data_IF_145433079667
#
_entry.id   IF_145433079667
#
_cell.length_a   1.000
_cell.length_b   1.000
_cell.length_c   1.000
_cell.angle_alpha   90.00
_cell.angle_beta   90.00
_cell.angle_gamma   90.00
#
_symmetry.space_group_name_H-M   'P 1'
#
loop_
_entity.id
_entity.type
_entity.pdbx_description
1 polymer ?
#
# COMPACT_ATOMS: atom_id res chain seq x y z
N UNK A 1 -32.11 95.87 65.86
CA UNK A 1 -33.34 95.57 66.14
C UNK A 1 -33.27 94.40 65.85
N UNK A 2 -33.30 92.69 66.63
CA UNK A 2 -32.98 91.26 66.46
C UNK A 2 -34.40 90.74 66.19
N UNK A 3 -35.10 90.79 64.51
CA UNK A 3 -36.36 90.10 64.42
C UNK A 3 -36.39 88.79 64.81
N UNK A 4 -37.66 88.36 65.43
CA UNK A 4 -37.42 87.29 66.01
C UNK A 4 -38.09 86.29 64.75
N UNK A 5 -37.73 84.93 64.58
CA UNK A 5 -38.03 83.74 63.95
C UNK A 5 -39.22 83.95 63.08
N UNK A 6 -40.35 84.28 63.83
CA UNK A 6 -41.67 84.13 63.35
C UNK A 6 -41.86 85.40 62.52
N UNK A 7 -41.19 86.71 62.62
CA UNK A 7 -41.77 87.98 62.07
C UNK A 7 -40.67 87.85 60.80
N UNK A 8 -39.77 87.45 60.53
CA UNK A 8 -38.70 86.60 59.85
C UNK A 8 -39.64 85.54 58.53
N UNK A 9 -40.16 84.79 59.21
CA UNK A 9 -40.79 83.90 58.91
C UNK A 9 -41.95 84.30 57.89
N UNK A 10 -42.58 85.22 58.22
CA UNK A 10 -43.86 85.76 58.13
C UNK A 10 -43.85 86.83 57.16
N UNK A 11 -42.59 87.78 56.85
CA UNK A 11 -42.18 88.87 56.49
C UNK A 11 -41.44 88.01 54.71
N UNK A 12 -41.04 86.50 55.18
CA UNK A 12 -40.71 85.98 53.90
C UNK A 12 -42.05 85.49 53.06
N UNK A 13 -42.84 84.45 53.67
CA UNK A 13 -44.30 84.30 53.08
C UNK A 13 -44.66 85.47 52.49
N UNK A 14 -45.07 86.67 53.07
CA UNK A 14 -45.55 87.85 52.48
C UNK A 14 -44.98 88.54 51.06
N UNK A 15 -43.65 88.18 51.23
CA UNK A 15 -42.70 88.44 50.10
C UNK A 15 -43.19 87.59 48.89
N UNK A 16 -42.73 86.38 48.84
CA UNK A 16 -43.08 84.91 48.40
C UNK A 16 -44.56 85.11 47.76
N UNK A 17 -45.30 85.57 48.59
CA UNK A 17 -46.99 85.75 47.90
C UNK A 17 -46.85 86.78 47.22
N UNK A 18 -46.62 88.23 47.51
CA UNK A 18 -46.38 89.18 46.49
C UNK A 18 -46.09 88.99 45.08
N UNK A 19 -44.97 88.00 45.00
CA UNK A 19 -44.03 87.62 43.88
C UNK A 19 -45.32 86.06 43.47
N UNK A 20 -46.30 85.92 43.71
CA UNK A 20 -47.08 85.37 43.22
C UNK A 20 -46.54 83.38 43.50
N UNK A 21 -45.89 83.62 44.83
CA UNK A 21 -45.45 82.16 44.41
C UNK A 21 -45.91 81.70 45.89
N UNK A 22 -46.19 79.98 45.83
CA UNK A 22 -46.62 79.23 47.49
C UNK A 22 -45.57 79.53 48.32
N UNK A 23 -45.57 80.21 49.86
CA UNK A 23 -44.36 79.73 50.75
C UNK A 23 -44.59 78.35 51.04
N UNK A 24 -43.43 77.72 50.75
CA UNK A 24 -43.21 76.33 51.09
C UNK A 24 -41.52 76.32 51.88
N UNK A 25 -41.29 75.49 53.03
CA UNK A 25 -39.77 75.69 53.71
C UNK A 25 -38.57 76.01 52.63
N UNK A 26 -38.55 75.36 51.89
CA UNK A 26 -37.44 75.03 51.33
C UNK A 26 -37.02 77.18 50.76
N UNK A 27 -38.23 77.50 50.39
CA UNK A 27 -38.44 78.89 49.54
C UNK A 27 -38.28 79.72 50.47
N UNK A 28 -39.12 79.81 51.96
CA UNK A 28 -39.08 80.55 53.53
C UNK A 28 -37.91 80.38 53.82
N UNK A 29 -37.20 79.55 53.74
CA UNK A 29 -35.64 79.50 54.12
C UNK A 29 -34.47 80.28 53.63
N UNK A 30 -34.82 80.05 51.84
CA UNK A 30 -33.86 80.50 51.17
C UNK A 30 -33.86 81.94 51.44
N UNK A 31 -34.91 82.65 51.10
CA UNK A 31 -35.41 84.19 51.34
C UNK A 31 -34.91 84.52 52.81
N UNK A 32 -34.82 83.49 53.84
CA UNK A 32 -34.90 84.04 55.46
C UNK A 32 -33.32 84.42 55.33
N UNK A 33 -32.57 82.67 54.63
CA UNK A 33 -30.73 83.50 54.49
C UNK A 33 -30.55 84.32 53.83
N UNK A 34 -31.07 84.42 52.87
CA UNK A 34 -30.72 85.89 51.95
C UNK A 34 -30.24 86.95 52.14
N UNK A 35 -31.95 87.51 53.33
CA UNK A 35 -32.18 88.34 54.31
C UNK A 35 -31.55 88.71 55.36
N UNK A 36 -31.87 87.27 56.27
CA UNK A 36 -31.23 87.28 57.90
C UNK A 36 -29.71 86.53 58.06
N UNK A 37 -29.23 86.28 57.20
CA UNK A 37 -27.64 85.68 57.08
C UNK A 37 -27.66 84.45 58.24
N UNK A 38 -28.75 83.71 59.05
CA UNK A 38 -28.88 82.63 59.63
C UNK A 38 -29.84 81.71 59.38
N UNK A 39 -29.85 80.50 59.28
CA UNK A 39 -30.78 79.53 59.30
C UNK A 39 -31.52 79.57 60.69
N UNK A 40 -32.43 80.23 61.40
CA UNK A 40 -33.36 80.55 62.13
C UNK A 40 -34.28 79.63 62.28
N UNK A 41 -33.82 78.28 63.23
CA UNK A 41 -35.20 77.02 63.79
C UNK A 41 -35.13 75.93 63.00
N UNK A 42 -35.77 74.59 63.16
CA UNK A 42 -35.79 73.59 62.79
C UNK A 42 -37.00 73.15 61.44
N UNK A 43 -36.85 72.84 60.91
CA UNK A 43 -38.16 73.08 59.39
C UNK A 43 -39.74 72.54 59.83
N UNK A 44 -39.91 71.87 61.34
CA UNK A 44 -40.55 71.59 61.82
C UNK A 44 -41.42 73.50 62.57
N UNK A 45 -40.46 73.94 63.21
CA UNK A 45 -40.46 75.40 63.21
C UNK A 45 -41.41 76.13 62.36
N UNK A 46 -40.55 75.95 61.24
CA UNK A 46 -40.73 77.23 59.84
C UNK A 46 -42.51 76.74 59.43
N UNK A 47 -42.03 75.20 58.82
CA UNK A 47 -43.38 74.89 58.86
C UNK A 47 -44.69 75.30 59.47
N UNK A 48 -44.63 75.59 61.36
CA UNK A 48 -45.66 75.95 62.08
C UNK A 48 -45.79 77.43 61.75
N UNK A 49 -44.97 77.98 61.58
CA UNK A 49 -45.00 79.22 61.30
C UNK A 49 -45.62 79.79 60.22
N UNK A 50 -45.59 78.91 58.79
CA UNK A 50 -45.78 79.01 57.59
C UNK A 50 -47.39 79.18 57.76
N UNK A 51 -48.07 77.58 58.38
CA UNK A 51 -49.26 77.32 58.20
C UNK A 51 -49.61 78.79 59.38
N UNK A 52 -49.24 78.78 60.25
CA UNK A 52 -49.83 80.22 61.20
C UNK A 52 -50.13 81.20 60.41
N UNK A 53 -49.54 81.52 59.07
CA UNK A 53 -49.32 82.96 58.25
C UNK A 53 -50.33 82.54 57.14
N UNK A 54 -50.79 81.31 57.24
CA UNK A 54 -51.82 80.71 56.70
C UNK A 54 -53.31 80.85 56.97
N UNK A 55 -53.11 80.38 58.55
CA UNK A 55 -54.19 80.39 58.66
C UNK A 55 -55.01 81.88 58.69
N UNK A 56 -54.24 82.69 59.20
CA UNK A 56 -54.29 84.13 59.50
C UNK A 56 -54.35 85.04 58.08
N UNK A 57 -54.05 84.65 56.72
CA UNK A 57 -54.42 84.85 55.69
C UNK A 57 -55.55 84.69 55.05
N UNK A 58 -56.28 83.55 55.79
CA UNK A 58 -57.42 82.63 55.36
C UNK A 58 -58.63 83.32 55.98
N UNK A 59 -58.27 83.98 56.86
CA UNK A 59 -59.01 84.48 57.84
C UNK A 59 -59.42 85.69 57.17
N UNK A 60 -58.08 86.39 57.01
CA UNK A 60 -58.22 87.56 56.47
C UNK A 60 -59.28 87.75 55.23
N UNK A 61 -59.47 86.56 54.33
CA UNK A 61 -60.40 86.30 52.98
C UNK A 61 -61.20 85.72 53.19
N UNK A 62 -61.62 85.39 54.77
CA UNK A 62 -63.11 85.14 55.17
C UNK A 62 -63.80 86.47 55.64
N UNK A 63 -63.13 87.10 56.31
CA UNK A 63 -63.48 88.31 57.37
C UNK A 63 -63.83 89.66 56.32
N UNK A 64 -63.24 89.88 54.74
CA UNK A 64 -63.34 91.27 54.15
C UNK A 64 -64.60 90.79 53.47
N UNK A 65 -65.59 91.60 54.10
CA UNK A 65 -66.61 92.50 53.22
C UNK A 65 -65.50 93.49 52.47
N UNK A 66 -66.11 93.30 50.89
CA UNK A 66 -65.16 94.13 50.01
C UNK A 66 -65.56 95.60 50.18
N UNK A 67 -64.13 96.23 51.48
CA UNK A 67 -64.70 97.52 51.44
C UNK A 67 -64.69 98.82 50.35
N UNK A 68 -66.22 98.93 50.32
CA UNK A 68 -66.61 100.51 49.96
C UNK A 68 -67.20 100.20 48.63
N UNK A 69 -68.13 98.58 48.95
CA UNK A 69 -68.92 98.43 47.61
C UNK A 69 -70.25 97.94 47.96
N UNK A 70 -71.16 98.98 47.69
CA UNK A 70 -72.61 98.65 47.94
C UNK A 70 -72.97 97.43 48.15
N UNK A 71 -73.72 96.59 48.98
CA UNK A 71 -74.59 95.44 49.17
C UNK A 71 -74.72 94.53 48.35
N UNK A 72 -75.39 94.69 47.16
CA UNK A 72 -75.75 94.30 46.36
C UNK A 72 -75.12 93.74 45.38
N UNK A 73 -73.68 94.71 44.67
CA UNK A 73 -72.71 94.62 44.17
C UNK A 73 -71.47 93.52 44.73
N UNK A 74 -71.39 93.64 46.39
CA UNK A 74 -70.60 92.95 46.76
C UNK A 74 -71.48 91.17 46.69
N UNK A 75 -72.47 91.01 46.93
CA UNK A 75 -73.37 89.85 46.35
C UNK A 75 -73.28 89.46 45.03
N UNK A 76 -73.18 90.15 44.24
CA UNK A 76 -73.23 89.73 42.73
C UNK A 76 -71.80 89.22 42.63
N UNK A 77 -70.43 89.88 43.58
CA UNK A 77 -69.17 89.60 42.72
C UNK A 77 -69.01 88.10 43.93
N UNK A 78 -69.67 87.87 44.75
CA UNK A 78 -69.12 86.22 45.69
C UNK A 78 -69.95 85.79 44.68
N UNK A 79 -71.35 85.77 44.22
CA UNK A 79 -72.22 84.51 43.38
C UNK A 79 -71.03 84.49 42.00
N UNK A 80 -70.54 85.51 41.50
CA UNK A 80 -69.60 85.37 40.35
C UNK A 80 -68.56 84.47 40.62
N UNK A 81 -67.42 84.84 41.81
CA UNK A 81 -67.05 83.94 42.54
C UNK A 81 -67.19 82.64 42.91
N UNK A 82 -68.00 82.48 43.11
CA UNK A 82 -68.27 80.67 43.50
C UNK A 82 -69.00 80.31 42.33
N UNK A 83 -69.47 80.83 41.48
CA UNK A 83 -69.99 80.24 40.37
C UNK A 83 -68.66 79.71 39.70
N UNK A 84 -67.56 81.00 39.39
CA UNK A 84 -66.40 80.45 38.65
C UNK A 84 -65.34 79.31 39.19
N UNK A 85 -65.24 79.48 40.71
CA UNK A 85 -64.73 77.98 41.40
C UNK A 85 -65.44 76.95 41.40
N UNK A 86 -66.94 77.02 41.09
CA UNK A 86 -68.08 75.38 40.77
C UNK A 86 -67.27 74.94 39.34
N UNK A 87 -66.99 75.91 38.33
CA UNK A 87 -66.64 76.12 37.28
C UNK A 87 -65.75 75.27 36.87
N UNK A 88 -65.00 75.86 37.48
CA UNK A 88 -62.86 75.31 37.66
C UNK A 88 -63.18 74.05 38.76
N UNK A 89 -63.74 73.57 39.35
CA UNK A 89 -64.09 72.40 40.27
C UNK A 89 -64.28 71.22 39.26
N UNK A 90 -65.80 71.91 38.61
CA UNK A 90 -66.03 70.75 37.50
C UNK A 90 -65.22 70.21 36.48
N UNK A 91 -64.36 71.60 36.18
CA UNK A 91 -63.67 71.27 34.82
C UNK A 91 -61.94 70.25 35.55
N UNK A 92 -61.82 70.53 36.79
CA UNK A 92 -61.00 69.57 37.10
C UNK A 92 -61.41 68.20 37.40
N UNK A 93 -62.72 68.28 37.81
CA UNK A 93 -62.97 66.96 38.03
C UNK A 93 -63.04 66.01 36.79
N UNK A 94 -63.51 66.40 36.10
CA UNK A 94 -63.38 66.17 34.71
C UNK A 94 -62.46 65.78 33.83
N UNK A 95 -61.45 66.29 33.86
CA UNK A 95 -59.79 66.30 33.93
C UNK A 95 -59.24 65.29 34.43
N UNK A 96 -59.77 64.86 35.92
CA UNK A 96 -59.06 63.25 37.00
C UNK A 96 -59.87 62.44 36.17
N UNK A 97 -61.47 62.32 36.21
CA UNK A 97 -61.84 61.31 35.35
C UNK A 97 -61.13 61.01 33.94
N UNK A 98 -61.00 61.69 33.06
CA UNK A 98 -60.13 61.39 32.19
C UNK A 98 -58.88 60.91 32.42
N UNK A 99 -58.03 61.31 33.25
CA UNK A 99 -56.99 61.23 33.58
C UNK A 99 -56.32 59.60 34.35
N UNK A 100 -57.38 59.70 34.96
CA UNK A 100 -57.83 58.07 35.27
C UNK A 100 -58.27 57.05 35.01
N UNK A 101 -59.03 57.30 33.38
CA UNK A 101 -59.22 56.31 32.32
C UNK A 101 -58.29 55.77 31.29
N UNK A 102 -56.94 57.29 30.69
CA UNK A 102 -56.10 56.86 30.29
C UNK A 102 -54.68 56.56 31.24
N UNK A 103 -54.84 56.47 32.39
CA UNK A 103 -54.10 55.49 33.28
C UNK A 103 -54.28 54.11 33.32
N UNK A 104 -55.66 53.75 33.53
CA UNK A 104 -56.24 52.63 33.16
C UNK A 104 -55.66 51.74 32.07
N UNK A 105 -56.24 52.34 30.84
CA UNK A 105 -56.13 52.12 29.70
C UNK A 105 -54.31 51.74 29.50
N UNK A 106 -53.54 52.70 30.10
CA UNK A 106 -51.80 52.45 29.78
C UNK A 106 -51.83 51.47 30.84
N UNK A 107 -52.29 51.46 31.67
CA UNK A 107 -51.81 50.18 32.79
C UNK A 107 -52.28 48.80 32.07
N UNK A 108 -53.10 48.71 31.37
CA UNK A 108 -53.31 47.36 30.36
C UNK A 108 -52.58 47.11 29.48
N UNK A 109 -51.72 48.31 28.57
CA UNK A 109 -50.96 48.22 27.48
C UNK A 109 -49.37 47.51 27.87
N UNK A 110 -49.57 48.11 29.46
CA UNK A 110 -48.06 47.96 30.23
C UNK A 110 -48.25 46.06 30.12
N UNK A 111 -49.33 45.40 30.87
CA UNK A 111 -49.92 44.50 31.60
C UNK A 111 -49.50 43.27 29.95
N UNK A 112 -50.27 43.88 29.17
CA UNK A 112 -50.24 43.11 27.73
C UNK A 112 -48.76 43.25 27.23
N UNK A 113 -48.08 44.13 27.36
CA UNK A 113 -46.40 43.99 26.71
C UNK A 113 -45.53 43.43 27.63
N UNK A 114 -45.85 43.11 29.26
CA UNK A 114 -45.57 42.39 30.15
C UNK A 114 -45.38 41.21 29.59
N UNK A 115 -46.78 40.09 29.50
CA UNK A 115 -47.21 39.07 29.04
C UNK A 115 -46.42 38.67 27.85
N UNK A 116 -46.42 39.37 26.60
CA UNK A 116 -45.64 39.56 25.12
C UNK A 116 -44.19 39.16 25.48
N UNK A 117 -43.48 40.05 26.76
CA UNK A 117 -41.99 39.45 26.85
C UNK A 117 -41.80 38.54 27.34
N UNK A 118 -42.77 37.80 28.04
CA UNK A 118 -42.52 36.56 28.83
C UNK A 118 -42.66 35.80 28.37
N UNK A 119 -43.41 35.76 27.46
CA UNK A 119 -43.89 34.51 26.38
C UNK A 119 -42.40 34.46 25.37
N UNK A 120 -41.90 35.85 25.15
CA UNK A 120 -40.85 36.01 24.27
C UNK A 120 -39.72 35.78 24.82
N UNK A 121 -39.40 35.32 26.20
CA UNK A 121 -38.24 35.04 27.09
C UNK A 121 -38.42 33.48 26.94
N UNK A 122 -39.81 33.19 27.44
CA UNK A 122 -39.83 31.38 27.24
C UNK A 122 -39.91 30.89 25.89
N UNK A 123 -39.71 31.17 24.69
CA UNK A 123 -39.67 30.62 23.59
C UNK A 123 -38.18 30.76 23.56
N UNK A 124 -36.99 32.11 23.39
CA UNK A 124 -35.99 32.58 23.63
C UNK A 124 -35.11 31.16 24.49
N UNK A 125 -35.79 30.90 25.47
CA UNK A 125 -34.64 29.71 26.53
C UNK A 125 -35.55 28.40 25.69
N UNK A 126 -36.64 28.01 25.35
CA UNK A 126 -36.79 26.93 24.28
C UNK A 126 -35.47 26.58 23.39
N UNK A 127 -35.73 27.87 22.26
CA UNK A 127 -34.73 27.59 21.40
C UNK A 127 -32.85 27.67 21.71
N UNK A 128 -33.16 28.34 22.73
CA UNK A 128 -31.21 28.00 23.56
C UNK A 128 -31.08 26.65 23.85
N UNK A 129 -32.34 26.06 24.45
CA UNK A 129 -31.94 24.63 24.98
C UNK A 129 -32.14 23.48 24.00
N UNK A 130 -33.12 23.46 22.52
CA UNK A 130 -32.64 23.37 21.19
C UNK A 130 -31.33 23.35 20.79
N UNK A 131 -30.47 24.63 20.66
CA UNK A 131 -29.45 24.35 20.04
C UNK A 131 -28.78 23.84 20.91
N UNK A 132 -28.27 23.64 21.89
CA UNK A 132 -27.49 23.10 22.90
C UNK A 132 -27.60 21.90 22.59
N UNK A 133 -29.02 21.25 22.51
CA UNK A 133 -29.31 20.03 22.55
C UNK A 133 -28.51 19.34 20.80
N UNK A 134 -28.90 20.10 19.99
CA UNK A 134 -27.92 20.32 18.44
C UNK A 134 -26.71 20.28 18.74
N UNK A 135 -26.12 21.66 18.97
CA UNK A 135 -24.40 21.67 19.27
C UNK A 135 -24.00 19.89 20.00
N UNK A 136 -24.16 19.52 20.93
CA UNK A 136 -24.02 18.39 21.45
C UNK A 136 -24.15 17.06 20.43
N UNK A 137 -25.26 17.19 19.98
CA UNK A 137 -24.85 15.79 18.98
C UNK A 137 -24.07 16.07 17.54
N UNK A 138 -23.96 16.77 16.86
CA UNK A 138 -22.93 17.69 16.46
C UNK A 138 -21.66 17.14 16.76
N UNK A 139 -21.53 17.81 18.15
CA UNK A 139 -20.36 17.11 18.64
C UNK A 139 -19.93 16.34 18.72
N UNK A 140 -21.01 15.00 19.22
CA UNK A 140 -20.52 13.28 18.99
C UNK A 140 -20.24 13.15 17.82
N UNK A 141 -20.80 13.16 16.61
CA UNK A 141 -20.94 13.36 15.05
C UNK A 141 -19.61 13.96 14.76
N UNK A 142 -19.07 14.60 14.93
CA UNK A 142 -18.13 15.23 14.83
C UNK A 142 -16.40 14.25 15.18
N UNK A 143 -16.99 14.13 16.29
CA UNK A 143 -16.01 13.00 17.24
C UNK A 143 -16.00 11.17 16.38
N UNK A 144 -17.05 11.02 15.92
CA UNK A 144 -17.33 9.61 15.29
C UNK A 144 -17.22 9.93 14.03
N UNK A 145 -16.78 10.93 13.16
CA UNK A 145 -15.87 11.28 11.95
C UNK A 145 -14.75 10.97 12.42
N UNK A 146 -14.20 11.82 13.15
CA UNK A 146 -12.18 11.69 13.84
C UNK A 146 -12.04 10.37 13.80
N UNK A 147 -13.28 9.39 14.46
CA UNK A 147 -13.12 7.91 15.04
C UNK A 147 -12.40 7.15 13.07
N UNK A 148 -13.46 7.24 12.39
CA UNK A 148 -13.59 6.70 11.15
C UNK A 148 -12.69 7.03 10.12
N UNK A 149 -12.32 8.32 10.22
CA UNK A 149 -11.47 8.93 9.35
C UNK A 149 -10.15 8.53 9.60
N UNK A 150 -9.79 8.18 10.79
CA UNK A 150 -8.53 7.19 11.76
C UNK A 150 -8.41 6.05 10.60
N UNK A 151 -10.04 5.29 10.80
CA UNK A 151 -9.43 3.90 10.52
C UNK A 151 -9.33 3.57 9.05
N UNK A 152 -9.94 4.93 8.68
CA UNK A 152 -9.62 4.60 6.99
C UNK A 152 -8.54 4.67 6.63
N UNK A 153 -7.48 5.92 7.62
CA UNK A 153 -6.20 6.06 7.07
C UNK A 153 -5.22 4.92 7.50
N UNK A 154 -5.18 4.42 8.84
CA UNK A 154 -4.81 2.81 9.10
C UNK A 154 -5.29 1.61 7.91
N UNK A 155 -6.44 1.86 7.22
CA UNK A 155 -6.72 0.79 6.34
C UNK A 155 -5.97 0.90 4.60
N UNK A 156 -5.53 2.15 4.40
CA UNK A 156 -4.94 2.41 3.54
C UNK A 156 -3.16 2.42 3.51
N UNK A 157 -2.81 2.70 4.57
CA UNK A 157 -1.64 2.16 4.90
C UNK A 157 -1.26 0.52 5.02
N UNK A 158 -2.34 -0.04 5.47
CA UNK A 158 -2.34 -1.68 5.25
C UNK A 158 -2.44 -2.15 4.07
N UNK A 159 -3.53 -1.53 3.21
CA UNK A 159 -3.49 -1.55 1.48
C UNK A 159 -1.83 -1.37 1.14
N UNK A 160 -1.40 -0.45 1.23
CA UNK A 160 -0.09 -0.02 0.36
C UNK A 160 0.61 -1.09 0.70
N UNK A 161 1.02 -1.17 2.30
CA UNK A 161 2.06 -2.83 2.79
C UNK A 161 1.77 -4.26 1.91
N UNK A 162 0.07 -3.47 1.79
CA UNK A 162 0.06 -5.57 1.10
C UNK A 162 0.05 -5.21 -0.29
N UNK A 163 0.14 -4.52 -0.92
CA UNK A 163 0.54 -3.68 -2.68
C UNK A 163 2.15 -4.50 -2.51
N UNK A 164 3.15 -3.85 -1.59
CA UNK A 164 4.12 -3.44 -2.14
C UNK A 164 4.88 -4.76 -1.77
N UNK A 165 3.98 -5.86 -0.34
CA UNK A 165 4.42 -6.96 -0.87
C UNK A 165 3.51 -8.43 -2.06
N UNK A 166 3.22 -7.89 -2.64
CA UNK A 166 2.58 -8.25 -3.44
C UNK A 166 3.17 -8.04 -4.99
N UNK A 167 4.03 -6.88 -5.24
CA UNK A 167 4.85 -6.39 -5.55
C UNK A 167 6.12 -7.33 -5.43
N UNK A 168 6.52 -7.72 -4.59
CA UNK A 168 7.91 -7.98 -3.80
C UNK A 168 7.81 -9.72 -4.53
N UNK A 169 6.65 -10.01 -4.06
CA UNK A 169 6.08 -11.49 -4.98
C UNK A 169 6.36 -11.47 -5.98
N UNK A 170 5.54 -10.43 -6.68
CA UNK A 170 5.33 -10.90 -8.41
C UNK A 170 6.69 -10.77 -9.12
N UNK A 171 8.14 -9.71 -8.15
CA UNK A 171 9.25 -9.95 -8.54
C UNK A 171 10.06 -11.05 -8.15
N UNK A 172 9.48 -11.83 -7.48
CA UNK A 172 10.42 -13.23 -6.72
C UNK A 172 9.91 -14.27 -7.86
N UNK A 173 8.53 -14.03 -8.27
CA UNK A 173 7.99 -15.20 -9.30
C UNK A 173 8.10 -15.05 -10.63
N UNK A 174 8.87 -13.51 -10.99
CA UNK A 174 9.65 -13.37 -12.44
C UNK A 174 10.84 -14.21 -12.19
N UNK A 175 11.54 -13.49 -11.73
CA UNK A 175 12.72 -14.39 -11.58
C UNK A 175 13.34 -15.81 -11.28
N UNK A 176 12.27 -16.54 -10.56
CA UNK A 176 12.03 -17.89 -10.67
C UNK A 176 11.53 -18.47 -11.98
N UNK A 177 10.61 -17.92 -12.19
CA UNK A 177 10.62 -18.35 -13.91
C UNK A 177 11.66 -18.47 -15.06
N UNK A 178 12.43 -16.99 -14.63
CA UNK A 178 13.44 -16.66 -15.78
C UNK A 178 14.54 -17.82 -14.99
N UNK A 179 15.29 -17.94 -14.24
CA UNK A 179 15.70 -18.85 -13.41
C UNK A 179 15.30 -20.59 -13.59
N UNK A 180 14.02 -20.68 -14.16
CA UNK A 180 13.65 -22.06 -14.84
C UNK A 180 13.96 -22.23 -16.04
N UNK A 181 13.28 -21.08 -16.75
CA UNK A 181 13.70 -21.09 -18.07
C UNK A 181 15.22 -21.31 -18.83
N UNK A 182 16.25 -20.63 -18.08
CA UNK A 182 17.56 -20.93 -17.87
C UNK A 182 17.97 -22.19 -18.07
N UNK A 183 17.54 -22.51 -16.94
CA UNK A 183 17.60 -24.38 -16.56
C UNK A 183 16.97 -24.83 -17.75
N UNK A 184 16.47 -24.70 -18.58
CA UNK A 184 15.63 -25.59 -19.12
C UNK A 184 16.50 -25.84 -20.54
N UNK A 185 16.83 -24.38 -20.74
CA UNK A 185 17.48 -24.16 -21.54
C UNK A 185 19.22 -25.25 -21.89
N UNK A 186 19.65 -24.73 -20.69
CA UNK A 186 21.00 -25.93 -20.17
C UNK A 186 20.46 -27.18 -20.26
N UNK A 187 19.39 -28.03 -19.64
CA UNK A 187 18.83 -29.51 -19.66
C UNK A 187 18.65 -29.99 -20.94
N UNK A 188 18.49 -28.86 -22.02
CA UNK A 188 17.95 -29.19 -23.39
C UNK A 188 19.37 -28.98 -24.01
N UNK A 189 20.22 -28.53 -23.84
CA UNK A 189 21.79 -28.12 -24.34
C UNK A 189 22.14 -29.55 -23.93
N UNK A 190 22.66 -29.71 -22.80
CA UNK A 190 23.13 -31.08 -22.38
C UNK A 190 22.39 -32.53 -22.62
N UNK A 191 21.30 -32.68 -23.36
CA UNK A 191 20.27 -33.61 -23.88
C UNK A 191 20.88 -33.64 -25.11
N UNK A 192 20.80 -32.66 -25.40
CA UNK A 192 21.22 -32.58 -27.64
C UNK A 192 22.80 -33.17 -27.16
N UNK A 193 23.30 -32.27 -26.20
CA UNK A 193 24.66 -32.72 -26.97
C UNK A 193 25.39 -34.33 -26.72
N UNK A 194 24.28 -34.77 -24.92
CA UNK A 194 24.54 -36.71 -24.63
C UNK A 194 24.06 -37.14 -26.26
N UNK A 195 22.96 -36.89 -27.26
CA UNK A 195 22.62 -37.56 -28.04
C UNK A 195 23.78 -37.56 -28.76
N UNK A 196 24.53 -36.57 -29.33
CA UNK A 196 25.61 -36.43 -30.31
C UNK A 196 26.77 -37.58 -29.82
N UNK A 197 27.01 -37.40 -28.40
CA UNK A 197 27.80 -38.34 -27.87
C UNK A 197 27.59 -40.18 -28.29
N UNK A 198 26.47 -40.37 -28.20
CA UNK A 198 26.08 -41.42 -28.43
C UNK A 198 25.89 -41.89 -29.62
N UNK A 199 25.25 -40.94 -30.90
CA UNK A 199 25.65 -41.29 -32.46
C UNK A 199 27.10 -41.20 -32.87
N UNK A 200 28.10 -40.24 -32.03
CA UNK A 200 29.66 -40.48 -32.09
C UNK A 200 30.09 -41.94 -31.95
N UNK A 201 29.82 -42.49 -30.67
CA UNK A 201 29.96 -43.47 -30.05
C UNK A 201 29.05 -45.13 -30.86
N UNK A 202 28.30 -44.77 -31.88
CA UNK A 202 27.80 -45.85 -32.55
C UNK A 202 28.34 -45.86 -33.79
N UNK A 203 28.71 -44.52 -34.62
CA UNK A 203 29.42 -44.28 -35.57
C UNK A 203 30.77 -45.05 -35.41
N UNK A 204 31.75 -44.93 -34.29
CA UNK A 204 32.76 -45.39 -34.18
C UNK A 204 32.58 -46.82 -33.48
N UNK A 205 31.60 -47.47 -33.16
CA UNK A 205 31.31 -49.22 -32.91
C UNK A 205 30.90 -49.19 -34.47
N UNK A 206 30.51 -48.58 -35.55
CA UNK A 206 30.12 -49.47 -36.62
C UNK A 206 31.17 -48.91 -37.36
N UNK A 207 32.17 -48.32 -37.06
CA UNK A 207 33.61 -48.96 -37.99
C UNK A 207 34.75 -49.80 -37.27
N UNK A 208 34.62 -50.24 -36.23
CA UNK A 208 35.46 -51.06 -35.37
C UNK A 208 35.06 -51.96 -35.52
N UNK A 209 33.35 -52.39 -35.86
CA UNK A 209 32.58 -53.84 -36.00
C UNK A 209 33.21 -53.91 -37.54
N UNK A 210 33.17 -52.63 -38.51
CA UNK A 210 33.66 -53.18 -40.06
C UNK A 210 35.48 -53.67 -40.04
N UNK A 211 35.90 -52.96 -39.39
CA UNK A 211 37.11 -53.11 -39.68
C UNK A 211 37.04 -54.80 -38.55
N UNK A 212 36.82 -54.89 -37.89
CA UNK A 212 36.81 -56.68 -36.93
C UNK A 212 36.63 -57.41 -38.06
N UNK A 213 35.21 -57.23 -38.87
CA UNK A 213 35.01 -58.30 -40.11
C UNK A 213 36.18 -58.30 -40.72
N UNK A 214 36.61 -56.97 -41.65
CA UNK A 214 37.53 -56.73 -42.68
C UNK A 214 38.76 -57.88 -42.11
N UNK A 215 39.14 -57.85 -40.98
CA UNK A 215 40.07 -58.35 -40.25
C UNK A 215 39.93 -59.93 -39.65
N UNK A 216 38.95 -60.29 -39.50
CA UNK A 216 38.12 -61.69 -39.65
C UNK A 216 38.22 -62.55 -40.78
N UNK A 217 37.85 -61.65 -42.32
CA UNK A 217 37.92 -62.17 -43.54
C UNK A 217 39.28 -62.14 -44.08
N UNK A 218 40.16 -61.56 -43.74
CA UNK A 218 41.36 -61.58 -44.21
C UNK A 218 42.22 -62.91 -43.63
N UNK A 219 41.97 -63.12 -42.56
CA UNK A 219 42.64 -63.92 -41.56
C UNK A 219 42.13 -65.26 -42.37
N UNK A 220 40.96 -64.97 -42.43
CA UNK A 220 40.36 -66.32 -42.68
C UNK A 220 40.80 -66.64 -43.94
N UNK A 221 40.83 -65.83 -45.21
CA UNK A 221 41.66 -66.19 -46.59
C UNK A 221 42.89 -66.81 -46.69
N UNK A 222 43.55 -65.77 -45.87
CA UNK A 222 45.14 -66.44 -45.31
C UNK A 222 45.06 -67.89 -44.69
N UNK A 223 44.63 -68.01 -43.58
CA UNK A 223 44.42 -69.71 -43.50
C UNK A 223 44.50 -70.36 -44.18
N UNK A 224 42.84 -69.97 -45.72
CA UNK A 224 42.83 -71.23 -46.28
C UNK A 224 43.75 -71.21 -47.41
N UNK A 225 44.41 -70.10 -47.79
CA UNK A 225 45.56 -70.10 -48.83
C UNK A 225 46.61 -71.09 -47.98
N UNK A 226 47.13 -71.01 -46.34
CA UNK A 226 48.17 -71.59 -46.02
C UNK A 226 47.75 -73.29 -45.96
N UNK A 227 46.25 -73.38 -46.00
CA UNK A 227 45.64 -74.93 -46.14
C UNK A 227 46.10 -75.13 -47.40
N UNK A 228 45.25 -74.65 -48.45
CA UNK A 228 46.34 -74.96 -49.98
C UNK A 228 47.34 -75.41 -50.04
N UNK A 229 48.35 -74.64 -49.11
CA UNK A 229 49.79 -74.34 -49.71
C UNK A 229 50.23 -75.99 -48.74
N UNK A 230 49.74 -75.87 -47.76
CA UNK A 230 49.71 -77.38 -46.98
C UNK A 230 49.61 -78.83 -47.79
N UNK A 231 48.47 -78.87 -47.94
CA UNK A 231 48.07 -79.81 -48.80
C UNK A 231 48.75 -79.83 -50.66
N UNK A 232 48.65 -78.78 -51.00
CA UNK A 232 49.56 -78.69 -51.94
C UNK A 232 51.55 -79.57 -51.64
N UNK A 233 51.60 -79.12 -50.77
CA UNK A 233 53.33 -80.02 -50.08
C UNK A 233 53.11 -81.46 -49.61
N UNK A 234 51.89 -81.44 -49.07
CA UNK A 234 51.32 -83.00 -48.82
C UNK A 234 51.68 -84.06 -50.27
N UNK A 235 51.00 -83.62 -50.90
CA UNK A 235 50.84 -83.81 -52.35
C UNK A 235 52.25 -84.28 -53.12
N UNK A 236 52.72 -82.97 -52.74
CA UNK A 236 54.40 -83.04 -53.26
C UNK A 236 54.88 -84.21 -53.14
N UNK A 237 54.96 -84.31 -51.31
CA UNK A 237 55.81 -85.32 -50.77
C UNK A 237 55.39 -86.69 -51.03
N UNK A 238 54.02 -86.80 -50.88
CA UNK A 238 53.66 -87.99 -51.52
C UNK A 238 54.22 -88.58 -52.66
N UNK A 239 53.99 -87.77 -53.61
CA UNK A 239 54.74 -87.92 -54.87
C UNK A 239 56.47 -88.31 -54.73
N UNK A 240 57.11 -87.35 -53.94
CA UNK A 240 58.14 -87.99 -53.80
C UNK A 240 58.51 -89.31 -52.76
N UNK A 241 57.92 -89.12 -52.06
CA UNK A 241 57.50 -90.69 -51.26
C UNK A 241 57.19 -91.79 -52.18
N UNK A 242 56.37 -91.83 -53.66
CA UNK A 242 56.11 -92.84 -54.34
C UNK A 242 57.35 -93.04 -55.58
N UNK A 243 58.00 -91.89 -55.82
CA UNK A 243 59.20 -91.74 -56.75
C UNK A 243 60.10 -92.53 -56.16
N UNK A 244 60.38 -91.69 -54.19
CA UNK A 244 61.67 -92.98 -53.51
C UNK A 244 61.29 -94.52 -53.56
N UNK A 245 60.14 -94.92 -53.53
CA UNK A 245 60.12 -96.09 -53.14
C UNK A 245 59.92 -97.22 -54.49
N UNK A 246 59.47 -96.38 -56.16
CA UNK A 246 59.74 -97.01 -57.03
C UNK A 246 61.42 -97.09 -57.21
N UNK A 247 62.04 -95.72 -57.27
CA UNK A 247 63.42 -96.19 -57.14
C UNK A 247 64.49 -96.96 -56.06
N UNK A 248 63.90 -97.18 -54.71
CA UNK A 248 63.49 -97.93 -53.97
C UNK A 248 63.28 -99.57 -54.88
N UNK A 249 62.32 -100.13 -55.28
CA UNK A 249 62.23 -101.07 -56.19
C UNK A 249 62.99 -101.38 -57.32
N UNK A 250 63.02 -100.22 -58.00
CA UNK A 250 64.35 -100.57 -59.00
C UNK A 250 65.70 -100.40 -58.20
N UNK A 251 66.36 -100.02 -57.82
CA UNK A 251 67.62 -100.27 -56.72
C UNK A 251 67.41 -101.67 -55.98
N UNK A 252 66.33 -101.96 -55.31
CA UNK A 252 66.67 -103.49 -55.45
C UNK A 252 66.12 -104.56 -56.09
N UNK A 253 65.63 -104.67 -57.49
CA UNK A 253 65.30 -104.83 -58.23
C UNK A 253 66.77 -105.25 -59.38
N UNK A 254 67.48 -104.25 -59.04
CA UNK A 254 69.15 -103.88 -59.19
C UNK A 254 69.94 -104.49 -58.65
N UNK A 255 69.96 -105.27 -57.49
CA UNK A 255 70.79 -106.01 -56.45
C UNK A 255 70.46 -107.08 -57.05
N UNK A 256 69.04 -107.51 -57.36
CA UNK A 256 68.36 -109.26 -57.78
C UNK A 256 69.32 -109.08 -58.85
N UNK A 257 69.17 -108.32 -59.98
CA UNK A 257 70.43 -108.78 -61.22
C UNK A 257 71.60 -108.52 -60.93
N UNK A 258 72.33 -108.26 -60.04
CA UNK A 258 73.45 -108.12 -59.70
C UNK A 258 73.90 -109.50 -59.30
N UNK A 259 73.09 -109.57 -57.94
CA UNK A 259 73.04 -111.02 -57.27
C UNK A 259 73.05 -112.06 -58.89
N UNK A 260 72.03 -112.53 -59.19
CA UNK A 260 72.05 -113.38 -60.54
C UNK A 260 73.42 -112.91 -61.16
N UNK A 261 73.86 -111.96 -61.70
CA UNK A 261 74.99 -111.76 -62.46
C UNK A 261 76.00 -112.55 -61.51
N UNK A 262 76.31 -112.21 -60.37
CA UNK A 262 77.40 -112.42 -59.72
C UNK A 262 77.10 -114.29 -59.33
N UNK A 263 76.01 -114.59 -59.51
CA UNK A 263 75.85 -116.16 -59.54
C UNK A 263 75.77 -116.72 -60.94
N UNK A 264 75.79 -115.61 -61.86
CA UNK A 264 76.13 -116.20 -63.65
C UNK A 264 77.86 -116.08 -63.64
N UNK A 265 78.15 -115.27 -62.59
CA UNK A 265 79.96 -114.71 -62.71
C UNK A 265 80.73 -116.06 -61.65
N UNK A 266 79.94 -115.92 -60.76
CA UNK A 266 80.41 -117.32 -60.13
C UNK A 266 80.04 -119.23 -61.03
N UNK A 267 78.93 -118.89 -61.64
CA UNK A 267 78.84 -120.72 -62.64
C UNK A 267 79.79 -120.28 -63.88
N UNK A 268 79.62 -119.17 -64.42
CA UNK A 268 80.95 -119.01 -65.63
C UNK A 268 82.62 -118.94 -64.95
N UNK A 269 82.82 -118.35 -63.67
CA UNK A 269 84.02 -118.66 -63.02
C UNK A 269 83.80 -120.05 -62.17
N UNK A 270 83.09 -120.69 -62.06
CA UNK A 270 83.03 -122.22 -62.20
C UNK A 270 83.46 -123.39 -63.16
N UNK A 271 82.49 -122.79 -64.40
CA UNK A 271 83.15 -123.17 -65.81
C UNK A 271 84.32 -122.80 -66.66
N UNK A 272 85.28 -121.58 -66.34
CA UNK A 272 86.48 -121.30 -66.12
C UNK A 272 87.24 -122.17 -65.83
N UNK A 273 87.05 -122.49 -64.27
CA UNK A 273 87.85 -123.50 -63.48
C UNK A 273 87.63 -124.96 -63.78
N UNK A 274 87.10 -125.11 -64.71
CA UNK A 274 86.54 -126.61 -65.01
C UNK A 274 87.60 -126.58 -66.70
N UNK A 275 87.52 -125.14 -67.67
CA UNK A 275 88.04 -125.36 -68.72
C UNK A 275 89.63 -125.25 -68.72
N UNK A 276 90.32 -124.24 -68.15
CA UNK A 276 91.39 -123.91 -67.69
C UNK A 276 92.07 -125.09 -67.75
N UNK A 277 92.29 -126.02 -67.47
CA UNK A 277 93.21 -127.14 -67.36
C UNK A 277 93.42 -127.59 -68.89
N UNK A 278 94.24 -127.08 -69.47
CA UNK A 278 94.92 -127.79 -70.87
C UNK A 278 95.69 -126.64 -72.12
N UNK A 279 96.70 -126.40 -71.83
CA UNK A 279 97.17 -125.95 -73.28
C UNK A 279 97.08 -124.37 -73.83
N UNK A 280 97.70 -124.10 -74.55
CA UNK A 280 98.70 -122.96 -74.02
C UNK A 280 99.03 -121.70 -75.15
N UNK A 281 100.10 -120.72 -74.78
CA UNK A 281 100.78 -119.41 -75.73
C UNK A 281 100.38 -118.88 -76.81
N UNK A 282 100.61 -117.49 -76.64
CA UNK A 282 101.34 -116.42 -78.01
C UNK A 282 100.78 -115.61 -78.33
N UNK A 283 101.11 -114.17 -77.62
CA UNK A 283 101.56 -113.33 -78.54
C UNK A 283 101.08 -112.35 -79.50
N UNK A 284 101.04 -110.98 -79.20
CA UNK A 284 101.44 -109.45 -80.09
C UNK A 284 99.96 -109.03 -80.61
N UNK A 285 99.48 -107.74 -80.61
CA UNK A 285 99.80 -106.45 -80.89
C UNK A 285 98.70 -105.76 -81.49
N UNK A 286 98.72 -104.69 -81.51
CA UNK A 286 98.14 -103.79 -82.34
C UNK A 286 96.90 -102.85 -81.58
N UNK A 287 96.40 -101.11 -81.41
CA UNK A 287 96.39 -100.03 -81.89
C UNK A 287 95.04 -99.81 -82.23
N UNK A 288 94.74 -98.29 -81.78
CA UNK A 288 94.06 -97.56 -82.62
C UNK A 288 92.71 -97.28 -83.00
N UNK A 289 91.72 -95.89 -82.26
CA UNK A 289 90.70 -95.30 -82.87
C UNK A 289 89.76 -95.05 -81.72
N UNK A 290 89.57 -93.48 -81.27
CA UNK A 290 89.04 -92.45 -81.88
C UNK A 290 87.72 -92.44 -81.58
N UNK A 291 87.29 -91.21 -80.80
CA UNK A 291 86.11 -89.90 -81.68
C UNK A 291 85.18 -90.54 -80.72
N UNK A 292 84.43 -89.54 -79.95
CA UNK A 292 84.33 -87.94 -80.26
C UNK A 292 82.41 -87.67 -80.82
N UNK A 293 81.56 -87.21 -79.80
CA UNK A 293 81.01 -86.37 -79.92
C UNK A 293 79.82 -85.55 -78.80
N UNK A 294 80.25 -84.98 -77.80
CA UNK A 294 79.02 -82.99 -78.50
C UNK A 294 77.69 -83.41 -78.42
N UNK A 295 76.82 -82.34 -77.58
CA UNK A 295 75.89 -81.58 -77.83
C UNK A 295 75.12 -81.85 -77.56
N UNK A 296 73.33 -81.33 -76.83
CA UNK A 296 73.23 -80.04 -77.09
C UNK A 296 71.93 -79.53 -75.70
N UNK A 297 71.58 -79.19 -75.26
CA UNK A 297 70.85 -77.87 -74.84
C UNK A 297 69.53 -77.89 -75.52
N UNK A 298 68.54 -77.29 -74.43
CA UNK A 298 67.73 -76.04 -74.50
C UNK A 298 66.42 -76.64 -73.68
N UNK A 299 65.42 -76.14 -72.61
CA UNK A 299 65.30 -74.44 -72.57
C UNK A 299 65.90 -73.83 -71.25
#
# INVERSE_FOLDING_TARGET
MILTRQNLTWSACDALAADGRKPSIGLVRDWTLATGGAKKGSDGDVQKDINAWFGDLLKLKKDKSIADLPDPVAALARDFWRLAVDAANESIAHERTKLDAEKTEMEKLIDLAQEDTVAAVEIANLLKGKIAIANEAIGGRDQTIGRLESVVLEQQKQIESRNDRIEAQAANIARLGEEGAILLVEMEANRKHGLLQIDQARAALRQYKAESVKTTEAAHFALEQRRQTTSALETELAEVRGRMSALEESMESGKQRIASLETELSSTRLLQSVTQSKLPQRSVGAKAGTMASTRRRKK
#
